data_IF_946641562699
#
_entry.id   IF_946641562699
#
_cell.length_a   1.000
_cell.length_b   1.000
_cell.length_c   1.000
_cell.angle_alpha   90.00
_cell.angle_beta   90.00
_cell.angle_gamma   90.00
#
_symmetry.space_group_name_H-M   'P 1'
#
loop_
_entity.id
_entity.type
_entity.pdbx_description
1 polymer ?
#
# COMPACT_ATOMS: atom_id res chain seq x y z
N UNK A 1 -2.91 0.84 0.58
CA UNK A 1 -2.23 1.67 0.30
C UNK A 1 -1.52 2.87 -0.53
N UNK A 2 -1.91 2.59 -2.22
CA UNK A 2 -2.26 3.43 -2.90
C UNK A 2 -3.25 4.42 -2.89
N UNK A 3 -4.21 4.53 -2.29
CA UNK A 3 -5.40 5.02 -1.61
C UNK A 3 -4.99 6.41 -0.64
N UNK A 4 -3.87 6.45 0.31
CA UNK A 4 -3.50 7.48 0.88
C UNK A 4 -2.35 8.54 0.00
N UNK A 5 -1.83 8.13 -1.02
CA UNK A 5 -1.14 8.27 -1.92
C UNK A 5 -1.67 9.74 -2.58
N UNK A 6 -2.75 9.55 -3.23
CA UNK A 6 -3.38 10.20 -4.20
C UNK A 6 -4.25 11.15 -3.85
N UNK A 7 -4.29 11.54 -3.02
CA UNK A 7 -5.10 12.70 -2.39
C UNK A 7 -4.29 14.26 -2.82
N UNK A 8 -2.82 13.70 -2.91
CA UNK A 8 -2.28 15.28 -2.45
C UNK A 8 -1.29 15.69 -4.06
N UNK A 9 -1.81 15.74 -5.16
CA UNK A 9 -1.44 15.93 -6.27
C UNK A 9 0.47 15.76 -6.56
N UNK A 10 1.05 14.63 -5.42
CA UNK A 10 2.20 15.04 -5.43
C UNK A 10 3.30 13.93 -6.17
N UNK A 11 1.72 12.69 -6.61
CA UNK A 11 2.51 11.53 -6.86
C UNK A 11 3.16 11.30 -7.68
N UNK A 12 3.04 12.39 -8.68
CA UNK A 12 3.91 12.29 -10.06
C UNK A 12 5.27 12.58 -9.87
N UNK A 13 6.18 12.79 -8.50
CA UNK A 13 7.04 12.55 -8.57
C UNK A 13 7.81 11.56 -7.87
N UNK A 14 6.87 10.43 -7.84
CA UNK A 14 7.42 9.35 -8.10
C UNK A 14 7.42 8.59 -9.46
N UNK A 15 6.87 9.11 -10.23
CA UNK A 15 6.49 8.60 -11.80
C UNK A 15 7.23 9.18 -12.69
N UNK A 16 7.30 10.47 -12.81
CA UNK A 16 8.32 11.52 -13.21
C UNK A 16 9.65 11.57 -12.96
N UNK A 17 10.35 11.82 -14.43
CA UNK A 17 11.92 12.65 -13.94
C UNK A 17 11.72 13.72 -13.73
N UNK A 18 12.73 14.26 -12.97
CA UNK A 18 13.20 15.84 -12.58
C UNK A 18 13.69 16.41 -13.69
N UNK A 19 12.46 17.52 -14.17
CA UNK A 19 13.12 18.49 -15.31
C UNK A 19 14.47 18.67 -15.24
N UNK A 20 15.25 18.56 -16.76
CA UNK A 20 16.52 18.99 -16.67
C UNK A 20 16.55 20.48 -16.68
N UNK A 21 17.17 21.04 -16.25
CA UNK A 21 17.80 22.78 -17.29
C UNK A 21 18.84 22.34 -18.08
N UNK A 22 18.42 24.00 -19.14
CA UNK A 22 19.61 24.20 -19.56
C UNK A 22 19.61 25.52 -20.23
N UNK A 23 20.86 26.12 -20.52
CA UNK A 23 21.47 27.79 -20.36
C UNK A 23 20.27 28.78 -20.86
N UNK A 24 19.41 28.33 -21.63
CA UNK A 24 18.51 29.15 -22.39
C UNK A 24 17.16 28.58 -22.00
N UNK A 25 17.10 28.49 -20.53
CA UNK A 25 15.44 28.03 -20.01
C UNK A 25 14.40 29.05 -19.74
N UNK A 26 13.16 29.00 -20.11
CA UNK A 26 12.24 29.93 -20.06
C UNK A 26 11.97 30.09 -18.62
N UNK A 27 11.42 30.76 -18.03
CA UNK A 27 11.12 31.56 -16.49
C UNK A 27 10.37 30.67 -16.28
N UNK A 28 9.29 29.75 -16.76
CA UNK A 28 8.01 28.52 -16.71
C UNK A 28 8.71 27.00 -16.30
N UNK A 29 10.41 27.01 -17.34
CA UNK A 29 10.79 25.46 -17.26
C UNK A 29 11.42 25.91 -15.58
N UNK A 30 12.32 26.79 -15.63
CA UNK A 30 13.10 27.09 -14.24
C UNK A 30 11.24 26.78 -12.96
N UNK A 31 10.38 27.52 -13.28
CA UNK A 31 9.41 27.37 -12.40
C UNK A 31 8.64 26.05 -11.84
N UNK A 32 8.60 25.14 -12.99
CA UNK A 32 8.64 23.44 -13.07
C UNK A 32 9.54 22.77 -12.33
N UNK A 33 10.46 23.11 -12.15
CA UNK A 33 11.51 22.08 -11.97
C UNK A 33 11.48 22.53 -10.25
N UNK A 34 11.83 24.02 -10.18
CA UNK A 34 11.35 24.42 -8.65
C UNK A 34 10.36 23.35 -7.36
N UNK A 35 9.29 23.93 -8.62
CA UNK A 35 7.79 23.10 -7.64
C UNK A 35 7.98 21.77 -7.87
N UNK A 36 8.62 20.94 -9.00
CA UNK A 36 9.10 19.55 -8.77
C UNK A 36 10.16 19.31 -7.65
N UNK A 37 11.26 20.11 -7.31
CA UNK A 37 12.16 19.68 -6.10
C UNK A 37 11.55 19.89 -4.95
N UNK A 38 10.56 21.06 -4.78
CA UNK A 38 9.83 21.04 -3.62
C UNK A 38 8.64 19.84 -3.52
N UNK A 39 7.85 19.65 -4.23
CA UNK A 39 7.01 18.39 -4.26
C UNK A 39 8.21 16.86 -3.50
N UNK A 40 9.27 16.94 -4.41
CA UNK A 40 9.80 15.82 -3.71
C UNK A 40 10.24 16.01 -2.69
N UNK A 41 11.01 16.66 -2.32
CA UNK A 41 11.45 17.00 -0.67
C UNK A 41 9.96 16.59 0.74
N UNK A 42 9.15 17.49 -0.25
CA UNK A 42 7.38 17.21 0.97
C UNK A 42 7.09 15.67 0.57
N UNK A 43 7.46 15.23 -0.27
CA UNK A 43 7.20 13.55 -0.34
C UNK A 43 8.08 12.93 0.53
N UNK A 44 9.28 12.88 0.11
CA UNK A 44 10.44 12.48 1.29
C UNK A 44 10.24 12.63 2.40
N UNK A 45 10.20 14.01 3.22
CA UNK A 45 9.90 14.03 4.35
C UNK A 45 8.30 13.62 5.41
N UNK A 46 7.71 13.47 4.14
CA UNK A 46 5.99 12.52 4.91
C UNK A 46 6.67 10.99 4.91
N UNK A 47 6.94 10.33 3.91
CA UNK A 47 7.38 9.02 4.14
C UNK A 47 8.61 8.81 5.46
N UNK A 48 9.37 9.93 5.19
CA UNK A 48 10.05 9.72 6.23
C UNK A 48 9.49 9.76 8.18
N UNK A 49 8.40 11.01 7.76
CA UNK A 49 7.78 10.76 9.32
C UNK A 49 7.16 10.07 9.66
N UNK A 50 6.66 9.11 8.62
CA UNK A 50 5.56 7.61 8.60
C UNK A 50 6.52 6.71 8.90
N UNK A 51 7.74 6.68 9.18
CA UNK A 51 8.41 5.48 9.59
C UNK A 51 8.94 5.47 11.45
N UNK A 52 9.28 4.45 11.64
CA UNK A 52 9.76 3.71 13.15
C UNK A 52 11.13 4.23 12.74
N UNK A 53 11.98 5.19 14.29
CA UNK A 53 12.65 5.40 14.43
C UNK A 53 14.14 4.77 13.79
N UNK A 54 13.86 3.30 14.23
CA UNK A 54 15.33 2.29 13.54
C UNK A 54 15.32 2.13 12.24
N UNK A 55 13.91 2.51 11.00
CA UNK A 55 13.85 2.59 9.03
C UNK A 55 14.17 3.77 9.38
N UNK A 56 13.77 5.32 10.23
CA UNK A 56 14.24 6.71 9.94
C UNK A 56 15.91 6.42 9.66
N UNK A 57 16.46 5.95 10.67
CA UNK A 57 17.77 6.19 10.89
C UNK A 57 18.77 5.65 9.43
N UNK A 58 17.97 3.88 8.65
CA UNK A 58 18.52 3.58 7.25
C UNK A 58 18.42 4.79 6.44
N UNK A 59 17.39 5.25 6.26
CA UNK A 59 16.60 5.86 4.94
C UNK A 59 16.74 7.67 5.01
N UNK A 60 16.74 7.87 6.26
CA UNK A 60 16.70 9.78 6.25
C UNK A 60 18.05 10.39 5.10
N UNK A 61 19.19 9.88 4.79
CA UNK A 61 19.93 10.01 3.58
C UNK A 61 19.54 9.71 2.58
N UNK A 62 18.60 9.15 2.17
CA UNK A 62 18.45 8.47 0.56
C UNK A 62 17.93 10.33 -0.28
N UNK A 63 18.57 10.78 -1.14
CA UNK A 63 18.23 11.65 -1.80
C UNK A 63 16.96 12.18 -2.46
N UNK A 64 16.19 11.54 -3.16
CA UNK A 64 14.92 11.59 -3.57
C UNK A 64 13.73 10.61 -3.08
N UNK A 65 12.62 11.12 -3.22
CA UNK A 65 11.39 10.89 -2.42
C UNK A 65 11.09 9.04 -3.48
N UNK A 66 11.60 9.28 -4.80
CA UNK A 66 11.18 8.22 -6.00
C UNK A 66 12.53 6.69 -5.11
N UNK A 67 13.74 7.35 -4.79
CA UNK A 67 14.87 6.18 -4.69
C UNK A 67 14.03 5.89 -2.93
N UNK A 68 13.91 6.24 -2.47
CA UNK A 68 12.87 6.01 -0.93
C UNK A 68 12.16 4.92 -1.40
N UNK A 69 11.22 5.36 -2.16
CA UNK A 69 9.84 4.39 -2.57
C UNK A 69 10.42 2.98 -3.44
N UNK A 70 10.74 3.14 -3.89
CA UNK A 70 11.54 2.19 -4.77
C UNK A 70 12.30 1.00 -3.95
N UNK A 71 13.19 1.48 -2.91
CA UNK A 71 13.79 1.11 -1.99
C UNK A 71 12.63 0.21 -0.74
N UNK A 72 11.97 1.13 -0.70
CA UNK A 72 11.17 0.62 0.46
C UNK A 72 9.93 -0.53 -0.16
N UNK A 73 9.70 -0.20 -1.30
CA UNK A 73 9.28 -1.34 -2.74
C UNK A 73 9.87 -2.27 -3.00
N UNK A 74 11.46 -2.27 -2.87
CA UNK A 74 11.88 -3.57 -3.26
C UNK A 74 11.95 -4.28 -2.04
N UNK A 75 12.59 -4.02 -1.32
CA UNK A 75 13.18 -4.52 0.19
C UNK A 75 11.74 -5.12 0.60
N UNK A 76 11.30 -4.34 0.85
CA UNK A 76 9.37 -5.13 1.74
C UNK A 76 8.51 -5.09 0.97
N UNK A 77 8.19 -4.43 -0.79
CA UNK A 77 7.29 -5.15 -1.55
C UNK A 77 7.48 -6.51 -2.68
N UNK A 78 9.06 -6.83 -2.77
CA UNK A 78 8.97 -8.08 -3.75
C UNK A 78 7.98 -8.57 -3.03
N UNK A 79 7.50 -9.63 -4.15
CA UNK A 79 6.19 -10.28 -3.79
C UNK A 79 7.20 -11.75 -5.27
N UNK A 80 7.61 -12.99 -4.22
CA UNK A 80 7.24 -14.30 -4.59
C UNK A 80 6.04 -14.60 -3.97
N UNK A 81 4.69 -15.54 -4.62
CA UNK A 81 3.70 -15.85 -4.18
C UNK A 81 4.12 -16.91 -3.22
N UNK A 82 5.01 -17.16 -2.67
CA UNK A 82 5.40 -17.80 -0.99
C UNK A 82 6.01 -16.88 -0.24
N UNK A 83 6.34 -15.60 -0.62
CA UNK A 83 6.65 -14.60 0.17
C UNK A 83 5.62 -14.36 1.55
N UNK A 84 5.99 -14.45 3.00
CA UNK A 84 4.92 -13.91 4.40
C UNK A 84 4.75 -12.73 3.78
N UNK A 85 4.79 -11.91 3.13
CA UNK A 85 4.59 -10.73 2.48
C UNK A 85 3.01 -10.75 1.57
N UNK A 86 3.30 -11.36 0.49
CA UNK A 86 2.12 -11.83 -0.74
C UNK A 86 0.76 -13.07 0.67
N UNK A 87 1.44 -13.66 1.47
CA UNK A 87 0.25 -13.87 2.67
C UNK A 87 -0.35 -12.55 3.30
N UNK A 88 0.74 -12.14 3.84
CA UNK A 88 0.01 -11.03 4.54
C UNK A 88 -1.35 -10.08 3.67
N UNK A 89 -0.94 -9.69 2.13
CA UNK A 89 -1.43 -9.04 1.71
C UNK A 89 -2.71 -9.93 1.06
N UNK A 90 -2.93 -11.15 0.71
CA UNK A 90 -3.80 -11.91 0.00
C UNK A 90 -4.80 -11.71 1.43
N UNK A 91 -4.67 -11.91 2.50
CA UNK A 91 -5.53 -12.41 3.98
C UNK A 91 -6.33 -10.66 4.14
N UNK A 92 -5.25 -9.62 3.69
CA UNK A 92 -5.81 -8.63 4.63
C UNK A 92 -6.85 -7.58 3.04
N UNK A 93 -6.29 -8.16 1.94
CA UNK A 93 -7.39 -7.71 0.85
C UNK A 93 -8.25 -8.95 0.45
N UNK A 94 -8.38 -10.36 0.94
CA UNK A 94 -9.58 -10.54 0.63
C UNK A 94 -10.77 -10.39 1.42
N UNK A 95 -11.98 -10.29 0.24
CA UNK A 95 -13.58 -9.66 0.57
C UNK A 95 -14.32 -10.88 0.04
N UNK A 96 -15.30 -11.21 0.58
CA UNK A 96 -15.89 -12.06 0.00
C UNK A 96 -17.09 -11.14 -0.69
N UNK A 97 -17.77 -12.43 -1.51
CA UNK A 97 -18.44 -11.55 -2.93
C UNK A 97 -19.90 -12.83 -2.68
N UNK A 98 -21.25 -11.78 -3.17
CA UNK A 98 -22.38 -12.02 -3.18
C UNK A 98 -22.53 -13.38 -4.21
N UNK A 99 -21.73 -13.51 -5.21
CA UNK A 99 -22.41 -14.04 -6.55
C UNK A 99 -21.56 -15.69 -5.79
N UNK A 100 -20.97 -16.05 -4.51
CA UNK A 100 -20.28 -17.05 -4.26
C UNK A 100 -20.51 -17.44 -2.97
N UNK A 101 -20.46 -18.80 -3.20
CA UNK A 101 -20.73 -19.63 -1.43
C UNK A 101 -20.17 -19.55 -0.36
N UNK A 102 -20.92 -18.91 1.06
CA UNK A 102 -20.04 -18.41 1.85
C UNK A 102 -19.01 -19.49 2.24
N UNK A 103 -19.63 -20.73 2.74
CA UNK A 103 -18.96 -22.22 2.70
C UNK A 103 -17.34 -22.31 1.79
N UNK A 104 -17.24 -22.08 0.70
CA UNK A 104 -16.35 -21.82 -0.48
C UNK A 104 -14.90 -20.87 0.15
N UNK A 105 -15.62 -19.52 -0.10
CA UNK A 105 -14.82 -17.89 0.77
C UNK A 105 -14.45 -18.67 1.94
N UNK A 106 -15.15 -19.09 2.72
CA UNK A 106 -14.45 -19.50 4.26
C UNK A 106 -13.56 -20.55 4.25
N UNK A 107 -13.60 -21.44 3.24
CA UNK A 107 -12.59 -22.45 3.08
C UNK A 107 -11.26 -21.86 2.38
N UNK A 108 -11.55 -20.88 1.47
CA UNK A 108 -10.81 -20.31 1.16
C UNK A 108 -9.75 -19.33 2.35
N UNK A 109 -10.27 -18.43 2.73
CA UNK A 109 -9.53 -17.80 4.17
C UNK A 109 -9.34 -18.71 5.17
N UNK A 110 -9.70 -20.20 5.49
CA UNK A 110 -8.82 -21.15 6.11
C UNK A 110 -7.65 -21.67 5.66
N UNK A 111 -7.55 -21.70 4.51
CA UNK A 111 -6.41 -22.03 3.28
C UNK A 111 -5.22 -21.32 3.76
N UNK A 112 -5.58 -19.65 3.38
CA UNK A 112 -5.10 -18.57 3.73
C UNK A 112 -3.93 -18.00 5.08
N UNK A 113 -5.19 -19.01 5.76
CA UNK A 113 -4.58 -18.86 7.44
C UNK A 113 -3.64 -20.37 7.75
N UNK A 114 -4.02 -21.02 6.76
CA UNK A 114 -3.28 -22.46 7.00
C UNK A 114 -1.75 -22.25 6.62
N UNK A 115 -1.54 -21.17 5.79
CA UNK A 115 -0.33 -20.84 4.62
C UNK A 115 0.55 -20.10 5.46
N UNK A 116 -0.03 -19.16 6.53
CA UNK A 116 0.85 -18.28 7.71
C UNK A 116 1.09 -19.60 8.64
N UNK A 117 0.46 -20.04 9.25
CA UNK A 117 1.11 -21.23 10.49
C UNK A 117 2.24 -22.12 9.44
N UNK A 118 2.21 -22.51 8.14
CA UNK A 118 3.29 -22.89 7.53
C UNK A 118 4.24 -22.58 7.17
N UNK A 119 4.48 -20.89 7.05
CA UNK A 119 5.78 -19.76 7.03
C UNK A 119 6.00 -19.85 8.57
N UNK A 120 5.33 -19.99 9.34
CA UNK A 120 5.96 -19.75 10.67
C UNK A 120 5.06 -18.06 10.90
N UNK A 121 4.28 -17.67 10.37
CA UNK A 121 3.59 -16.56 10.75
C UNK A 121 2.23 -16.70 11.93
N UNK A 122 2.83 -16.40 13.34
CA UNK A 122 2.10 -16.52 14.30
C UNK A 122 1.01 -15.15 14.29
N UNK A 123 -0.20 -15.54 14.04
CA UNK A 123 -1.26 -14.57 14.24
C UNK A 123 -1.79 -14.62 15.67
N UNK A 124 -2.08 -13.70 16.05
CA UNK A 124 -2.81 -13.66 17.76
C UNK A 124 -4.08 -13.91 16.94
N UNK A 125 -5.14 -14.99 18.12
CA UNK A 125 -6.55 -15.49 18.08
C UNK A 125 -7.45 -14.49 17.73
N UNK A 126 -7.29 -13.28 18.79
CA UNK A 126 -8.30 -12.11 18.27
C UNK A 126 -7.77 -11.23 17.46
N UNK A 127 -6.42 -11.42 16.78
CA UNK A 127 -6.57 -10.41 15.43
C UNK A 127 -7.13 -10.98 13.95
N UNK A 128 -7.38 -12.49 14.30
CA UNK A 128 -8.06 -13.46 13.23
C UNK A 128 -9.44 -13.31 13.09
N UNK A 129 -9.63 -13.77 14.39
CA UNK A 129 -11.24 -13.77 14.53
C UNK A 129 -11.84 -12.71 14.43
N UNK A 130 -11.59 -11.19 14.60
CA UNK A 130 -11.85 -10.09 14.25
C UNK A 130 -12.06 -9.87 12.93
N UNK A 131 -10.57 -10.20 12.07
CA UNK A 131 -10.78 -9.69 11.00
C UNK A 131 -11.49 -10.64 9.85
N UNK A 132 -12.00 -11.41 10.83
CA UNK A 132 -12.68 -12.88 9.92
C UNK A 132 -14.30 -12.11 9.64
N UNK A 133 -14.39 -11.60 10.86
CA UNK A 133 -15.63 -11.46 11.76
C UNK A 133 -15.83 -9.82 10.71
N UNK A 134 -15.04 -9.21 10.27
CA UNK A 134 -15.15 -7.78 9.41
C UNK A 134 -15.40 -7.86 7.98
N UNK A 135 -14.29 -8.90 7.94
CA UNK A 135 -14.87 -9.11 6.20
C UNK A 135 -16.41 -9.78 6.00
N UNK A 136 -16.66 -10.63 6.63
CA UNK A 136 -18.30 -11.01 6.49
C UNK A 136 -19.00 -10.11 6.94
N UNK A 137 -19.33 -9.05 8.09
CA UNK A 137 -19.86 -7.95 8.22
C UNK A 137 -19.60 -6.96 7.12
N UNK A 138 -19.00 -6.65 6.41
CA UNK A 138 -18.41 -6.04 5.17
C UNK A 138 -19.49 -6.52 3.74
N UNK A 139 -19.29 -8.03 3.70
CA UNK A 139 -20.13 -8.91 3.10
C UNK A 139 -21.49 -8.57 3.42
N UNK A 140 -22.19 -8.88 4.42
CA UNK A 140 -23.84 -8.31 4.90
C UNK A 140 -24.43 -7.30 3.96
N UNK A 141 -23.08 -6.10 4.84
CA UNK A 141 -23.61 -4.38 4.14
C UNK A 141 -24.15 -4.48 2.54
N UNK A 142 -23.10 -5.37 1.90
CA UNK A 142 -23.30 -5.72 0.33
C UNK A 142 -24.90 -6.11 0.07
N UNK A 143 -25.36 -6.56 0.74
CA UNK A 143 -25.82 -7.88 0.44
C UNK A 143 -27.35 -6.44 1.23
N UNK A 144 -27.50 -6.12 1.83
CA UNK A 144 -28.51 -4.66 2.22
C UNK A 144 -28.77 -4.05 1.04
N UNK A 145 -27.70 -4.07 0.58
CA UNK A 145 -27.66 -2.74 -0.55
C UNK A 145 -28.11 -3.08 -1.68
N UNK A 146 -27.91 -4.14 -1.39
CA UNK A 146 -29.22 -4.64 -3.02
C UNK A 146 -30.50 -5.24 -3.25
N UNK A 147 -30.70 -5.16 -1.71
CA UNK A 147 -32.23 -4.81 -1.64
C UNK A 147 -33.27 -3.84 -1.77
N UNK A 148 -32.19 -2.90 -1.33
CA UNK A 148 -32.86 -1.41 -1.31
C UNK A 148 -32.99 -0.99 -2.71
N UNK A 149 -32.80 -1.44 -4.38
CA UNK A 149 -32.75 -0.76 -5.35
C UNK A 149 -33.62 -1.78 -6.26
N UNK A 150 -34.39 -1.69 -5.48
CA UNK A 150 -35.53 -2.66 -6.62
C UNK A 150 -37.03 -2.34 -6.05
#
# INVERSE_FOLDING_TARGET
MHFLLTTLKVVYVLTTLMPKLMDDDTVEAIRRRAKWENDDYIYRGRILNGMHDSLFDIYQNVESAKELWDSLESKYMAEDASSKKFLVSNFNNYKMVDSRLVMEQFNELLRILGQYTKHGLKMDESIYVSSVIDKFASFLEGFQTHFETW
#
